data_IF_951481690366
#
_entry.id   IF_951481690366
#
_cell.length_a   1.000
_cell.length_b   1.000
_cell.length_c   1.000
_cell.angle_alpha   90.00
_cell.angle_beta   90.00
_cell.angle_gamma   90.00
#
_symmetry.space_group_name_H-M   'P 1'
#
loop_
_entity.id
_entity.type
_entity.pdbx_description
1 polymer ?
#
# COMPACT_ATOMS: atom_id res chain seq x y z
N UNK A 1 -23.38 -8.66 -16.67
CA UNK A 1 -22.55 -9.64 -15.95
C UNK A 1 -22.66 -10.24 -14.87
N UNK A 2 -22.18 -11.82 -14.79
CA UNK A 2 -22.66 -12.29 -13.34
C UNK A 2 -21.24 -11.40 -11.98
N UNK A 3 -21.77 -10.77 -11.18
CA UNK A 3 -20.44 -10.54 -10.45
C UNK A 3 -20.03 -12.09 -10.03
N UNK A 4 -18.45 -12.47 -10.33
CA UNK A 4 -17.98 -13.11 -10.05
C UNK A 4 -17.28 -13.29 -8.85
N UNK A 5 -17.62 -13.48 -7.80
CA UNK A 5 -16.79 -12.91 -6.14
C UNK A 5 -15.95 -12.94 -5.72
N UNK A 6 -15.01 -13.19 -7.00
CA UNK A 6 -13.66 -13.57 -6.74
C UNK A 6 -12.62 -12.47 -7.15
N UNK A 7 -13.07 -11.55 -8.11
CA UNK A 7 -11.94 -10.39 -8.33
C UNK A 7 -11.83 -9.34 -8.12
N UNK A 8 -10.62 -9.90 -7.03
CA UNK A 8 -10.16 -8.74 -5.76
C UNK A 8 -9.52 -7.41 -7.10
N UNK A 9 -10.09 -6.55 -7.08
CA UNK A 9 -9.63 -5.70 -7.60
C UNK A 9 -8.60 -4.88 -7.15
N UNK A 10 -7.00 -5.34 -7.45
CA UNK A 10 -6.28 -4.60 -6.36
C UNK A 10 -6.03 -3.24 -7.40
N UNK A 11 -5.88 -2.00 -6.57
CA UNK A 11 -5.72 -0.48 -7.24
C UNK A 11 -4.86 0.36 -6.34
N UNK A 12 -3.79 1.12 -6.50
CA UNK A 12 -3.45 2.23 -6.35
C UNK A 12 -4.50 3.10 -5.93
N UNK A 13 -4.76 3.73 -4.68
CA UNK A 13 -5.86 4.61 -4.44
C UNK A 13 -5.10 5.36 -3.95
N UNK A 14 -6.12 6.81 -3.67
CA UNK A 14 -5.86 7.89 -2.38
C UNK A 14 -7.02 7.57 -2.01
N UNK A 15 -7.24 7.21 -0.77
CA UNK A 15 -8.16 7.14 0.56
C UNK A 15 -7.98 7.87 1.26
N UNK A 16 -9.32 7.83 2.05
CA UNK A 16 -10.04 8.41 3.44
C UNK A 16 -11.29 8.37 3.89
N UNK A 17 -10.88 8.34 5.68
CA UNK A 17 -11.78 8.00 6.16
C UNK A 17 -13.45 8.63 6.03
N UNK A 18 -14.56 7.60 5.64
CA UNK A 18 -15.51 8.62 5.34
C UNK A 18 -16.04 9.42 6.67
N UNK A 19 -16.18 10.65 6.25
CA UNK A 19 -16.69 11.23 7.24
C UNK A 19 -18.16 11.81 6.91
N UNK A 20 -19.29 12.45 7.76
CA UNK A 20 -20.52 12.57 7.30
C UNK A 20 -21.03 13.76 6.34
N UNK A 21 -20.08 14.77 7.19
CA UNK A 21 -19.85 15.96 7.07
C UNK A 21 -19.18 16.38 6.03
N UNK A 22 -17.91 15.57 5.46
CA UNK A 22 -17.19 16.10 4.28
C UNK A 22 -18.00 15.25 3.04
N UNK A 23 -18.26 13.93 3.38
CA UNK A 23 -19.09 13.01 2.09
C UNK A 23 -20.29 12.88 2.17
N UNK A 24 -21.11 13.55 2.95
CA UNK A 24 -22.75 13.31 2.82
C UNK A 24 -23.26 12.07 3.29
N UNK A 25 -23.90 12.28 4.22
CA UNK A 25 -25.10 11.01 4.38
C UNK A 25 -26.54 10.65 3.74
N UNK A 26 -26.27 10.11 2.90
CA UNK A 26 -28.17 9.83 2.24
C UNK A 26 -28.45 8.68 3.38
N UNK A 27 -30.16 8.66 3.30
CA UNK A 27 -30.61 7.40 3.74
C UNK A 27 -30.38 6.58 2.87
N UNK A 28 -29.88 6.18 2.07
CA UNK A 28 -29.24 4.81 1.26
C UNK A 28 -28.10 4.47 1.75
N UNK A 29 -27.02 5.24 2.24
CA UNK A 29 -25.70 4.99 2.60
C UNK A 29 -25.58 3.28 3.41
N UNK A 30 -24.80 2.72 3.33
CA UNK A 30 -24.22 2.10 4.30
C UNK A 30 -24.93 2.07 5.86
N UNK A 31 -25.13 1.62 6.79
CA UNK A 31 -25.18 1.60 8.00
C UNK A 31 -24.15 1.50 8.97
N UNK A 32 -23.03 1.26 8.44
CA UNK A 32 -21.58 1.03 8.78
C UNK A 32 -20.58 1.81 8.42
N UNK A 33 -21.30 2.66 7.36
CA UNK A 33 -19.95 3.51 6.45
C UNK A 33 -19.37 4.71 7.11
N UNK A 34 -19.41 4.57 8.12
CA UNK A 34 -18.37 5.51 9.12
C UNK A 34 -17.48 5.13 9.35
N UNK A 35 -17.30 3.49 9.58
CA UNK A 35 -16.20 2.62 9.71
C UNK A 35 -15.19 2.77 8.54
N UNK A 36 -15.53 2.49 7.31
CA UNK A 36 -14.91 2.52 6.27
C UNK A 36 -14.12 3.46 5.63
N UNK A 37 -13.14 3.01 4.79
CA UNK A 37 -11.94 3.63 4.28
C UNK A 37 -12.88 3.92 2.79
N UNK A 38 -12.64 5.43 2.00
CA UNK A 38 -13.37 5.82 1.22
C UNK A 38 -12.15 5.53 0.17
N UNK A 39 -12.38 5.18 -1.29
CA UNK A 39 -10.84 5.00 -2.42
C UNK A 39 -12.02 6.91 -2.69
N UNK A 40 -11.08 8.25 -2.68
CA UNK A 40 -11.49 8.99 -3.06
C UNK A 40 -11.27 9.21 -4.81
N UNK A 41 -9.95 8.67 -5.42
CA UNK A 41 -9.26 8.36 -6.64
C UNK A 41 -8.51 6.80 -6.56
N UNK A 42 -8.82 6.00 -7.78
CA UNK A 42 -8.02 4.79 -8.16
C UNK A 42 -7.26 4.93 -9.28
N UNK A 43 -6.19 4.48 -9.18
CA UNK A 43 -5.17 4.19 -10.05
C UNK A 43 -4.96 2.56 -10.63
N UNK A 44 -5.27 2.51 -11.86
CA UNK A 44 -4.60 1.16 -12.46
C UNK A 44 -2.92 1.24 -12.10
N UNK A 45 -2.70 -0.33 -11.82
CA UNK A 45 -0.92 -0.25 -11.40
C UNK A 45 0.06 -0.16 -12.49
N UNK A 46 -0.53 -0.26 -13.42
CA UNK A 46 0.28 -0.06 -14.66
C UNK A 46 0.26 1.49 -14.93
N UNK A 47 -0.82 2.27 -14.43
CA UNK A 47 -0.81 3.87 -14.52
C UNK A 47 0.51 4.67 -13.56
N UNK A 48 0.55 4.11 -12.50
CA UNK A 48 0.99 4.44 -11.42
C UNK A 48 2.77 4.47 -11.68
N UNK A 49 2.91 2.39 -12.13
CA UNK A 49 4.39 2.37 -12.39
C UNK A 49 4.97 2.91 -13.42
N UNK A 50 4.03 3.44 -14.56
CA UNK A 50 4.63 4.34 -15.72
C UNK A 50 5.09 5.84 -14.83
N UNK A 51 4.24 6.23 -14.42
CA UNK A 51 4.58 7.61 -14.21
C UNK A 51 5.83 8.26 -13.09
N UNK A 52 6.21 9.04 -13.14
CA UNK A 52 7.33 9.85 -12.60
C UNK A 52 7.03 9.74 -11.01
N UNK A 53 8.06 9.90 -10.19
CA UNK A 53 7.33 10.62 -8.97
C UNK A 53 6.74 11.66 -8.17
N UNK A 54 7.38 12.53 -9.56
CA UNK A 54 6.64 14.02 -9.63
C UNK A 54 5.12 14.44 -9.70
N UNK A 55 4.90 13.63 -10.22
CA UNK A 55 3.66 13.55 -11.53
C UNK A 55 2.75 12.68 -10.15
N UNK A 56 2.99 11.80 -9.79
CA UNK A 56 2.01 11.34 -8.35
C UNK A 56 2.24 11.81 -7.32
N UNK A 57 3.08 12.83 -6.77
CA UNK A 57 3.07 13.66 -5.95
C UNK A 57 2.45 14.69 -6.21
N UNK A 58 2.28 15.68 -7.13
CA UNK A 58 1.57 16.87 -7.64
C UNK A 58 0.27 16.38 -7.43
N UNK A 59 -0.26 15.85 -7.91
CA UNK A 59 -1.80 14.62 -8.14
C UNK A 59 -2.51 14.62 -6.37
N UNK A 60 -1.76 14.38 -5.89
CA UNK A 60 -1.64 14.06 -4.71
C UNK A 60 -1.70 15.42 -3.61
N UNK A 61 -0.45 15.89 -4.07
CA UNK A 61 -0.94 17.52 -3.65
C UNK A 61 -2.52 18.17 -3.99
N UNK A 62 -2.30 18.06 -5.30
CA UNK A 62 -3.74 19.20 -5.99
C UNK A 62 -4.86 18.31 -4.92
N UNK A 63 -4.81 17.16 -4.62
CA UNK A 63 -6.07 16.69 -4.41
C UNK A 63 -6.77 17.09 -2.65
N UNK A 64 -5.48 17.20 -2.28
CA UNK A 64 -5.15 17.59 -0.78
C UNK A 64 -5.26 18.95 -0.35
N UNK A 65 -5.35 19.67 -1.03
CA UNK A 65 -5.76 21.48 -1.45
C UNK A 65 -7.10 21.54 -1.80
N UNK A 66 -7.63 20.25 -2.69
CA UNK A 66 -9.25 20.53 -2.99
C UNK A 66 -9.87 20.43 -1.81
N UNK A 67 -9.28 19.14 -0.65
CA UNK A 67 -10.20 18.72 0.87
C UNK A 67 -9.68 19.68 1.30
N UNK A 68 -9.12 20.64 2.00
CA UNK A 68 -8.25 20.73 3.06
C UNK A 68 -9.02 21.56 3.74
N UNK A 69 -9.43 22.77 2.92
CA UNK A 69 -10.89 23.78 3.97
C UNK A 69 -11.88 23.19 4.32
N UNK A 70 -11.99 21.50 4.26
CA UNK A 70 -13.15 21.46 4.39
C UNK A 70 -12.92 20.54 5.81
N UNK A 71 -11.36 19.73 5.97
CA UNK A 71 -11.31 18.82 6.49
C UNK A 71 -11.25 19.27 8.07
N UNK A 72 -10.86 20.47 8.41
CA UNK A 72 -10.62 21.06 9.55
C UNK A 72 -11.85 21.27 10.63
N UNK A 73 -13.18 21.51 9.77
CA UNK A 73 -14.43 22.02 10.75
C UNK A 73 -15.23 20.62 11.37
N UNK A 74 -15.08 19.51 10.45
CA UNK A 74 -16.22 18.18 10.39
C UNK A 74 -15.17 17.09 11.84
N UNK A 75 -16.48 16.90 12.66
CA UNK A 75 -16.29 16.03 13.26
C UNK A 75 -16.45 15.00 13.06
N UNK A 76 -15.77 13.93 13.32
CA UNK A 76 -15.89 12.11 12.81
C UNK A 76 -16.86 11.77 14.42
N UNK A 77 -18.21 10.91 13.98
CA UNK A 77 -18.83 10.42 15.07
C UNK A 77 -17.94 9.11 15.63
N UNK A 78 -17.25 8.50 15.00
CA UNK A 78 -16.34 7.49 15.89
C UNK A 78 -15.56 7.82 16.31
N UNK A 79 -14.58 8.32 15.47
CA UNK A 79 -13.47 8.58 16.16
C UNK A 79 -13.29 9.93 16.65
N UNK A 80 -12.83 10.15 17.54
CA UNK A 80 -12.69 10.93 18.54
C UNK A 80 -11.64 12.30 18.55
N UNK A 81 -10.54 11.75 18.20
CA UNK A 81 -9.14 12.89 17.06
C UNK A 81 -9.23 12.65 16.32
N UNK A 82 -10.47 12.80 15.38
CA UNK A 82 -10.12 13.08 13.89
C UNK A 82 -9.75 14.34 13.49
N UNK A 83 -9.70 15.48 14.17
CA UNK A 83 -9.17 16.39 13.73
C UNK A 83 -7.47 16.58 13.66
N UNK A 84 -6.73 15.97 14.96
CA UNK A 84 -5.62 15.65 14.90
C UNK A 84 -4.42 14.71 13.96
N UNK A 85 -5.69 13.51 13.15
CA UNK A 85 -5.43 12.47 12.53
C UNK A 85 -5.06 13.14 11.58
N UNK A 86 -6.25 14.11 10.81
CA UNK A 86 -5.88 14.70 9.47
C UNK A 86 -5.31 15.98 9.18
N UNK A 87 -4.71 16.03 10.42
CA UNK A 87 -3.50 17.06 10.71
C UNK A 87 -2.51 16.71 10.17
N UNK A 88 -1.88 15.00 10.32
CA UNK A 88 -0.97 14.57 9.99
C UNK A 88 -0.63 14.68 8.40
N UNK A 89 0.88 15.48 8.17
CA UNK A 89 1.37 15.08 6.73
C UNK A 89 0.88 14.12 6.09
N UNK A 90 0.60 12.56 6.47
CA UNK A 90 0.56 11.92 5.74
C UNK A 90 -0.86 11.37 5.73
N UNK A 91 -1.69 12.28 6.10
CA UNK A 91 -3.49 11.97 6.03
C UNK A 91 -3.83 11.36 4.66
N UNK A 92 -3.62 11.94 3.79
CA UNK A 92 -3.59 11.70 2.98
C UNK A 92 -2.74 10.77 1.37
N UNK A 93 -2.67 9.16 1.64
CA UNK A 93 -1.76 8.99 0.91
C UNK A 93 -2.44 8.15 -0.22
N UNK A 94 -1.23 7.74 -1.18
CA UNK A 94 -1.34 6.37 -2.08
C UNK A 94 -1.38 5.48 -1.47
N UNK A 95 -2.03 4.50 -1.54
CA UNK A 95 -2.31 3.50 -1.03
C UNK A 95 -2.36 2.68 -1.85
N UNK A 96 -1.94 1.36 -1.34
CA UNK A 96 -2.44 -0.46 -2.27
C UNK A 96 -3.84 -0.91 -1.41
N UNK A 97 -4.85 -1.16 -2.10
CA UNK A 97 -5.83 -1.02 -1.78
C UNK A 97 -6.55 -2.72 -2.76
N UNK A 98 -7.20 -3.42 -1.84
CA UNK A 98 -8.42 -3.83 -2.15
C UNK A 98 -9.80 -3.44 -2.35
N UNK A 99 -10.47 -2.65 -3.90
CA UNK A 99 -11.16 -2.24 -3.32
C UNK A 99 -12.46 -2.76 -3.67
N UNK A 100 -13.74 -2.52 -3.20
CA UNK A 100 -15.21 -3.15 -3.40
C UNK A 100 -16.29 -2.20 -3.32
N UNK A 101 -17.07 -2.09 -4.22
CA UNK A 101 -18.07 -1.31 -3.88
C UNK A 101 -19.47 -1.93 -2.73
N UNK A 102 -20.02 -1.20 -1.96
CA UNK A 102 -20.78 -1.84 -1.27
C UNK A 102 -22.41 -1.43 -2.19
N UNK A 103 -23.55 -2.75 -1.98
CA UNK A 103 -24.65 -2.25 -2.49
C UNK A 103 -25.47 -1.43 -2.49
N UNK A 104 -24.90 -0.56 -1.19
CA UNK A 104 -25.13 0.89 -1.40
C UNK A 104 -24.76 1.64 -2.17
N UNK A 105 -23.64 1.44 -3.21
CA UNK A 105 -22.76 1.96 -4.17
C UNK A 105 -21.76 2.90 -3.76
N UNK A 106 -21.16 3.02 -2.32
CA UNK A 106 -20.07 3.47 -1.86
C UNK A 106 -18.68 2.52 -2.21
N UNK A 107 -17.95 3.22 -2.70
CA UNK A 107 -16.60 2.66 -3.09
C UNK A 107 -15.57 2.65 -2.17
N UNK A 108 -15.38 1.36 -1.11
CA UNK A 108 -14.82 1.42 0.21
C UNK A 108 -13.03 0.51 -0.44
N UNK A 109 -12.04 0.91 0.49
CA UNK A 109 -10.71 0.29 0.17
C UNK A 109 -10.48 -0.52 2.07
N UNK A 110 -10.11 -1.60 1.22
CA UNK A 110 -9.45 -2.56 2.49
C UNK A 110 -7.57 -2.13 2.53
N UNK A 111 -7.00 -1.48 2.96
CA UNK A 111 -5.64 -0.66 2.85
C UNK A 111 -5.09 -2.35 2.51
N UNK A 112 -3.48 -2.36 1.84
CA UNK A 112 -3.22 -3.51 1.40
C UNK A 112 -1.57 -3.45 1.55
N UNK A 113 -1.25 -2.18 1.64
CA UNK A 113 0.14 -1.45 1.64
C UNK A 113 1.20 -2.24 2.77
N UNK A 114 0.58 -3.08 4.07
CA UNK A 114 1.60 -3.36 4.87
C UNK A 114 1.79 -4.98 4.56
N UNK A 115 0.85 -5.49 3.61
CA UNK A 115 1.66 -6.69 2.61
C UNK A 115 2.88 -6.36 1.89
N UNK A 116 3.05 -5.24 0.87
CA UNK A 116 3.79 -5.01 0.08
C UNK A 116 4.89 -4.97 0.94
N UNK A 117 5.15 -3.76 1.95
CA UNK A 117 6.25 -3.47 2.72
C UNK A 117 6.90 -4.81 3.15
N UNK A 118 5.91 -5.83 3.87
CA UNK A 118 6.12 -7.35 4.71
C UNK A 118 7.36 -8.17 3.09
N UNK A 119 6.61 -8.01 2.34
CA UNK A 119 7.38 -8.77 1.13
C UNK A 119 8.22 -7.70 0.57
N UNK A 120 8.59 -6.72 0.81
CA UNK A 120 9.78 -5.95 0.26
C UNK A 120 11.18 -6.21 1.08
N UNK A 121 10.72 -5.92 2.94
CA UNK A 121 11.43 -6.46 3.59
C UNK A 121 12.00 -7.80 3.86
N UNK A 122 10.92 -8.69 3.34
CA UNK A 122 11.15 -10.03 3.24
C UNK A 122 12.23 -10.41 2.13
N UNK A 123 12.16 -9.50 0.65
CA UNK A 123 12.96 -9.64 -0.56
C UNK A 123 14.20 -9.10 -0.08
N UNK A 124 14.63 -7.61 0.84
CA UNK A 124 15.81 -7.14 1.50
C UNK A 124 16.39 -8.21 1.85
N UNK A 125 16.04 -8.75 2.91
CA UNK A 125 16.63 -9.75 3.31
C UNK A 125 17.15 -10.79 2.52
N UNK A 126 16.29 -11.75 2.06
CA UNK A 126 17.08 -12.49 1.02
C UNK A 126 18.25 -12.16 0.39
N UNK A 127 17.97 -10.52 -0.51
CA UNK A 127 19.14 -10.06 -1.32
C UNK A 127 20.77 -9.70 -0.57
N UNK A 128 20.17 -9.58 0.97
CA UNK A 128 21.33 -9.08 1.96
C UNK A 128 22.07 -10.56 2.00
N UNK A 129 21.53 -11.35 1.95
CA UNK A 129 21.59 -12.70 2.38
C UNK A 129 22.52 -13.77 1.05
N UNK A 130 21.72 -13.73 0.08
CA UNK A 130 22.54 -13.81 -1.26
C UNK A 130 23.59 -13.49 -1.57
N UNK A 131 23.98 -11.74 -1.19
CA UNK A 131 25.22 -11.23 -1.43
C UNK A 131 26.08 -11.53 -0.22
N UNK A 132 25.74 -11.83 0.68
CA UNK A 132 26.71 -11.99 1.88
C UNK A 132 27.19 -13.76 1.12
N UNK A 133 26.73 -14.44 0.77
CA UNK A 133 26.88 -16.27 0.29
C UNK A 133 28.31 -15.69 -1.04
N UNK A 134 27.62 -15.06 -1.82
CA UNK A 134 28.21 -14.75 -2.94
C UNK A 134 29.53 -13.95 -2.17
N UNK A 135 29.72 -13.10 -1.68
CA UNK A 135 31.21 -12.22 -1.22
C UNK A 135 31.53 -13.37 -0.42
N UNK A 136 31.29 -14.47 0.45
CA UNK A 136 32.15 -15.45 0.91
C UNK A 136 32.22 -16.87 -0.02
N UNK A 137 31.75 -17.15 -1.33
CA UNK A 137 32.36 -18.00 -1.96
C UNK A 137 33.65 -17.13 -2.33
N UNK A 138 34.18 -15.93 -2.66
CA UNK A 138 35.01 -15.46 -3.15
C UNK A 138 36.50 -15.24 -2.24
N UNK A 139 36.04 -15.67 -1.04
CA UNK A 139 36.85 -16.01 -0.29
C UNK A 139 38.21 -17.27 -0.33
N UNK A 140 39.59 -17.11 -0.51
CA UNK A 140 40.54 -18.08 -1.12
C UNK A 140 40.43 -19.18 -0.32
N UNK A 141 39.48 -19.63 0.87
CA UNK A 141 38.90 -21.03 1.40
C UNK A 141 37.99 -21.54 0.86
N UNK A 142 37.43 -21.08 0.17
CA UNK A 142 36.04 -21.72 -0.51
C UNK A 142 35.85 -21.63 -1.28
N UNK A 143 37.18 -21.07 -2.26
CA UNK A 143 37.73 -21.22 -3.87
C UNK A 143 38.77 -22.61 -3.84
N UNK A 144 39.56 -22.41 -2.69
CA UNK A 144 40.30 -23.76 -2.53
C UNK A 144 39.38 -24.64 -2.34
N UNK A 145 38.69 -25.20 -1.21
CA UNK A 145 37.80 -26.04 -1.39
C UNK A 145 36.88 -26.63 -2.54
N UNK A 146 35.90 -25.54 -3.11
CA UNK A 146 35.58 -25.68 -4.34
C UNK A 146 36.45 -26.45 -5.47
N UNK A 147 37.77 -26.23 -5.51
CA UNK A 147 38.62 -26.08 -6.41
C UNK A 147 39.06 -27.92 -6.62
N UNK A 148 39.05 -28.35 -5.04
CA UNK A 148 39.85 -29.23 -4.76
C UNK A 148 38.36 -30.49 -4.72
N UNK A 149 37.77 -30.17 -3.85
CA UNK A 149 35.72 -31.15 -3.95
C UNK A 149 35.35 -31.08 -5.49
N UNK A 150 34.81 -30.07 -5.99
CA UNK A 150 34.40 -29.72 -7.14
C UNK A 150 32.98 -28.72 -6.27
N UNK A 151 32.48 -28.99 -5.10
CA UNK A 151 31.63 -28.37 -4.57
C UNK A 151 31.77 -27.27 -3.45
N UNK A 152 31.15 -25.87 -3.30
CA UNK A 152 31.13 -25.32 -2.81
C UNK A 152 31.06 -26.12 -0.99
N UNK A 153 31.72 -25.39 0.10
CA UNK A 153 31.27 -25.54 1.40
C UNK A 153 29.85 -25.35 1.98
N UNK A 154 30.00 -26.45 2.31
CA UNK A 154 27.83 -26.43 2.94
C UNK A 154 27.20 -25.55 3.04
N UNK A 155 27.68 -24.59 4.13
CA UNK A 155 26.69 -24.03 4.09
C UNK A 155 27.16 -22.45 2.96
N UNK A 156 27.68 -22.45 2.14
CA UNK A 156 27.76 -21.96 0.76
C UNK A 156 27.24 -22.17 -0.47
N UNK A 157 26.42 -23.48 -0.24
CA UNK A 157 25.95 -24.73 -1.32
C UNK A 157 24.70 -24.28 -1.77
N UNK A 158 23.68 -23.31 -1.28
CA UNK A 158 22.53 -22.93 -1.76
C UNK A 158 22.45 -21.48 -1.31
N UNK A 159 22.01 -20.72 -2.31
CA UNK A 159 21.66 -19.18 -2.88
C UNK A 159 20.16 -19.46 -1.82
N UNK A 160 19.39 -18.09 -1.14
CA UNK A 160 18.52 -18.21 -0.88
C UNK A 160 17.52 -17.89 -1.74
#
# INVERSE_FOLDING_TARGET
MPNDPMCVNYHYALTELFNDALHGRTSDSAPDIDNHILCTYTFEPEEVMSKEYEEVSELMIGTYYAIEPHLHESPHPVIKNYSALINRPQYYELQFVSAQMLPTGEYVATIKTGLIVRLQRRWKNKLKERKRIIQQRGTPGALYTRQVTGKWPIHLRKLP
#
